data_IF_628784061004
#
_entry.id   IF_628784061004
#
_cell.length_a   1.000
_cell.length_b   1.000
_cell.length_c   1.000
_cell.angle_alpha   90.00
_cell.angle_beta   90.00
_cell.angle_gamma   90.00
#
_symmetry.space_group_name_H-M   'P 1'
#
loop_
_entity.id
_entity.type
_entity.pdbx_description
1 polymer ?
#
# COMPACT_ATOMS: atom_id res chain seq x y z
N UNK A 1 16.18 2.06 -24.48
CA UNK A 1 15.56 2.83 -24.69
C UNK A 1 14.54 2.32 -24.80
N UNK A 2 13.28 2.89 -23.61
CA UNK A 2 11.71 2.04 -23.66
C UNK A 2 11.27 3.11 -24.24
N UNK A 3 10.47 2.98 -25.16
CA UNK A 3 9.39 3.74 -25.79
C UNK A 3 7.95 3.28 -25.52
N UNK A 4 7.17 4.65 -25.43
CA UNK A 4 5.62 4.31 -24.77
C UNK A 4 5.71 5.64 -25.84
N UNK A 5 4.19 5.44 -26.35
CA UNK A 5 3.61 6.27 -27.15
C UNK A 5 2.83 7.30 -26.18
N UNK A 6 2.34 6.89 -25.27
CA UNK A 6 1.03 7.34 -24.36
C UNK A 6 1.35 7.76 -23.01
N UNK A 7 2.95 7.68 -22.75
CA UNK A 7 3.30 8.46 -21.40
C UNK A 7 4.14 8.99 -21.79
N UNK A 8 4.55 10.04 -21.20
CA UNK A 8 3.61 10.53 -20.04
C UNK A 8 2.54 11.15 -20.71
N UNK A 9 1.32 11.51 -19.65
CA UNK A 9 -0.10 11.94 -20.19
C UNK A 9 0.23 13.73 -20.36
N UNK A 10 -0.06 13.84 -21.66
CA UNK A 10 -0.17 15.49 -21.70
C UNK A 10 -1.54 16.06 -21.10
N UNK A 11 -2.53 15.39 -20.51
CA UNK A 11 -3.69 15.98 -20.22
C UNK A 11 -4.31 14.51 -18.96
N UNK A 12 -3.29 14.54 -17.76
CA UNK A 12 -4.18 13.74 -17.03
C UNK A 12 -5.51 13.46 -16.61
N UNK A 13 -6.09 14.67 -16.15
CA UNK A 13 -7.34 15.38 -15.75
C UNK A 13 -7.75 14.29 -14.25
N UNK A 14 -6.97 13.61 -13.47
CA UNK A 14 -7.52 13.34 -12.52
C UNK A 14 -8.86 13.53 -11.66
N UNK A 15 -9.75 12.52 -10.98
CA UNK A 15 -10.73 13.16 -10.46
C UNK A 15 -10.89 11.76 -8.96
N UNK A 16 -10.81 12.27 -7.94
CA UNK A 16 -10.64 11.21 -6.67
C UNK A 16 -12.50 11.00 -6.37
N UNK A 17 -13.45 11.88 -6.50
CA UNK A 17 -14.75 11.87 -6.64
C UNK A 17 -15.07 10.97 -7.20
N UNK A 18 -14.68 10.95 -8.44
CA UNK A 18 -15.27 9.41 -9.62
C UNK A 18 -14.69 8.34 -9.19
N UNK A 19 -13.59 8.25 -8.88
CA UNK A 19 -12.66 7.35 -8.00
C UNK A 19 -13.53 6.65 -6.94
N UNK A 20 -14.18 8.05 -6.09
CA UNK A 20 -14.65 6.94 -4.94
C UNK A 20 -16.27 6.33 -5.08
N UNK A 21 -16.54 6.99 -6.03
CA UNK A 21 -18.13 6.69 -6.22
C UNK A 21 -17.87 5.27 -7.42
N UNK A 22 -17.10 5.29 -8.31
CA UNK A 22 -16.87 3.90 -8.70
C UNK A 22 -16.73 2.96 -7.67
N UNK A 23 -15.82 3.05 -7.08
CA UNK A 23 -15.08 2.26 -6.15
C UNK A 23 -16.41 1.35 -5.20
N UNK A 24 -17.35 2.74 -4.91
CA UNK A 24 -18.23 2.64 -3.58
C UNK A 24 -19.94 2.40 -4.96
N UNK A 25 -19.81 1.96 -6.28
CA UNK A 25 -20.70 1.45 -6.84
C UNK A 25 -21.74 2.39 -7.24
N UNK A 26 -21.80 3.96 -6.97
CA UNK A 26 -22.46 4.67 -7.15
C UNK A 26 -22.27 5.08 -8.64
N UNK A 27 -21.24 5.28 -9.17
CA UNK A 27 -21.10 5.45 -10.79
C UNK A 27 -20.54 4.25 -11.77
N UNK A 28 -20.41 4.24 -12.79
CA UNK A 28 -20.17 3.46 -13.88
C UNK A 28 -19.33 4.08 -14.29
N UNK A 29 -17.58 3.23 -14.84
CA UNK A 29 -16.28 3.71 -14.47
C UNK A 29 -16.49 3.92 -16.61
N UNK A 30 -15.95 5.05 -17.12
CA UNK A 30 -16.14 5.72 -18.53
C UNK A 30 -14.59 5.37 -18.95
N UNK A 31 -13.88 5.19 -17.98
CA UNK A 31 -12.16 4.83 -18.49
C UNK A 31 -11.97 4.02 -16.99
N UNK A 32 -10.60 3.23 -17.49
CA UNK A 32 -9.75 1.98 -16.76
C UNK A 32 -9.07 3.70 -15.73
N UNK A 33 -9.61 3.00 -14.27
CA UNK A 33 -8.94 3.60 -13.04
C UNK A 33 -7.40 3.32 -12.33
N UNK A 34 -6.54 3.50 -12.11
CA UNK A 34 -5.41 3.00 -11.85
C UNK A 34 -5.55 3.07 -10.49
N UNK A 35 -4.54 2.29 -9.45
CA UNK A 35 -4.21 2.29 -8.56
C UNK A 35 -3.39 1.10 -8.27
N UNK A 36 -1.79 1.97 -7.31
CA UNK A 36 -0.54 0.89 -6.64
C UNK A 36 -0.87 0.93 -5.90
N UNK A 37 -0.81 0.16 -4.56
CA UNK A 37 -0.17 0.38 -3.06
C UNK A 37 1.90 0.76 -3.12
N UNK A 38 2.27 0.45 -4.00
CA UNK A 38 3.92 1.54 -4.33
C UNK A 38 4.36 1.02 -5.59
N UNK A 39 4.67 2.14 -6.00
CA UNK A 39 6.31 1.69 -7.11
C UNK A 39 7.26 2.17 -6.72
N UNK A 40 8.20 1.15 -6.58
CA UNK A 40 9.23 1.60 -6.03
C UNK A 40 10.64 2.66 -6.64
N UNK A 41 11.34 3.82 -5.93
CA UNK A 41 11.94 4.62 -6.47
C UNK A 41 12.92 4.36 -7.54
N UNK A 42 13.43 3.11 -7.67
CA UNK A 42 14.18 2.83 -8.60
C UNK A 42 13.48 3.20 -10.31
N UNK A 43 11.86 2.40 -9.76
CA UNK A 43 10.98 2.06 -11.26
C UNK A 43 10.62 3.81 -11.56
N UNK A 44 10.58 4.13 -10.45
CA UNK A 44 10.18 5.50 -11.05
C UNK A 44 10.75 6.83 -11.68
N UNK A 45 12.15 6.78 -11.11
CA UNK A 45 13.54 7.29 -11.67
C UNK A 45 13.84 6.62 -12.70
N UNK A 46 13.28 5.61 -13.01
CA UNK A 46 13.91 5.06 -14.67
C UNK A 46 13.40 5.33 -15.70
N UNK A 47 11.68 5.34 -14.96
CA UNK A 47 10.61 5.65 -16.40
C UNK A 47 10.75 7.01 -16.56
N UNK A 48 11.15 8.37 -15.60
CA UNK A 48 10.51 9.32 -15.23
C UNK A 48 11.94 10.15 -16.04
N UNK A 49 13.05 9.42 -15.91
CA UNK A 49 14.56 9.66 -16.92
C UNK A 49 14.33 9.33 -18.30
N UNK A 50 13.71 8.29 -18.20
CA UNK A 50 14.00 7.82 -19.80
C UNK A 50 12.81 8.31 -20.76
N UNK A 51 11.75 8.39 -20.61
CA UNK A 51 10.70 9.13 -20.94
C UNK A 51 9.60 10.16 -20.56
N UNK A 52 9.87 11.00 -19.35
CA UNK A 52 9.82 12.26 -19.35
C UNK A 52 10.44 13.41 -19.51
N UNK A 53 11.74 13.24 -19.25
CA UNK A 53 13.07 13.86 -19.33
C UNK A 53 13.07 14.77 -18.06
N UNK A 54 12.42 13.95 -16.55
CA UNK A 54 12.30 14.39 -15.68
C UNK A 54 13.64 13.88 -14.55
N UNK A 55 14.42 14.37 -14.42
CA UNK A 55 15.39 14.31 -13.22
C UNK A 55 15.24 13.48 -11.88
N UNK A 56 15.34 12.46 -11.29
CA UNK A 56 14.54 12.06 -10.14
C UNK A 56 15.47 12.83 -9.40
N UNK A 57 15.20 13.49 -7.71
CA UNK A 57 16.00 14.17 -7.08
C UNK A 57 16.89 12.60 -6.34
N UNK A 58 18.03 12.62 -5.73
CA UNK A 58 18.58 11.90 -4.67
C UNK A 58 17.62 10.82 -4.34
N UNK A 59 18.00 9.70 -3.84
CA UNK A 59 17.20 9.28 -2.91
C UNK A 59 18.28 9.40 -1.99
N UNK A 60 17.86 10.02 -0.48
CA UNK A 60 18.11 9.91 0.80
C UNK A 60 17.88 8.86 1.27
N UNK A 61 18.28 8.51 2.66
CA UNK A 61 17.53 7.46 3.42
C UNK A 61 17.53 8.10 4.89
N UNK A 62 16.41 8.60 4.34
CA UNK A 62 15.61 9.38 5.63
C UNK A 62 15.12 8.44 6.53
N UNK A 63 15.11 7.25 6.61
CA UNK A 63 14.59 6.62 7.53
C UNK A 63 16.02 5.76 8.37
N UNK A 64 17.13 6.17 8.06
CA UNK A 64 18.27 6.12 9.12
C UNK A 64 18.64 7.31 9.98
N UNK A 65 18.49 8.38 8.90
CA UNK A 65 18.76 9.70 10.00
C UNK A 65 17.45 9.74 10.95
N UNK A 66 15.93 9.73 10.03
CA UNK A 66 15.52 9.25 11.80
C UNK A 66 15.70 8.45 12.81
N UNK A 67 16.02 7.64 12.75
CA UNK A 67 16.48 6.65 13.42
C UNK A 67 17.78 6.93 13.81
N UNK A 68 18.44 7.50 13.30
CA UNK A 68 19.65 8.21 13.96
C UNK A 68 18.91 9.49 15.58
N UNK A 69 18.18 10.23 15.10
CA UNK A 69 17.57 10.93 16.06
C UNK A 69 16.89 10.43 17.20
N UNK A 70 16.00 9.56 16.61
CA UNK A 70 15.67 8.10 17.82
C UNK A 70 16.35 7.74 18.90
N UNK A 71 17.42 7.17 18.23
CA UNK A 71 18.46 6.97 19.11
C UNK A 71 18.91 7.75 19.98
N UNK A 72 19.57 9.02 19.70
CA UNK A 72 20.06 9.90 20.35
C UNK A 72 19.17 11.12 20.82
N UNK A 73 17.64 10.07 21.73
CA UNK A 73 16.75 10.70 22.58
C UNK A 73 16.35 12.17 21.89
N UNK A 74 16.74 12.88 20.36
CA UNK A 74 16.20 14.14 20.13
C UNK A 74 14.89 13.41 19.62
N UNK A 75 13.85 14.76 19.29
CA UNK A 75 12.82 14.33 18.91
C UNK A 75 12.86 14.58 17.08
N UNK A 76 12.19 13.34 16.71
CA UNK A 76 11.93 13.19 15.26
C UNK A 76 10.91 13.77 14.75
N UNK A 77 10.95 14.12 13.46
CA UNK A 77 9.90 15.34 12.80
C UNK A 77 9.52 14.40 12.05
N UNK A 78 8.24 14.74 11.53
CA UNK A 78 7.61 13.91 10.56
C UNK A 78 8.15 14.03 9.47
N UNK A 79 8.43 15.43 9.02
CA UNK A 79 8.95 15.92 7.46
C UNK A 79 10.48 16.58 7.58
N UNK A 80 11.28 16.00 7.07
CA UNK A 80 12.77 16.64 6.73
C UNK A 80 12.77 17.46 5.84
N UNK A 81 13.19 18.41 5.15
CA UNK A 81 13.14 19.22 4.01
C UNK A 81 14.06 18.50 3.05
N UNK A 82 15.07 17.63 2.79
CA UNK A 82 15.48 16.56 2.64
C UNK A 82 14.04 15.49 1.97
N UNK A 83 13.35 15.39 2.63
CA UNK A 83 12.61 14.26 1.75
C UNK A 83 11.69 15.16 0.66
N UNK A 84 11.06 16.71 1.04
CA UNK A 84 9.93 17.17 0.23
C UNK A 84 10.23 17.27 -1.35
N UNK A 85 12.00 17.30 -2.04
CA UNK A 85 12.02 16.46 -3.43
C UNK A 85 11.57 15.54 -3.57
N UNK A 86 11.31 14.43 -2.95
CA UNK A 86 11.16 12.95 -3.05
C UNK A 86 9.58 12.88 -3.19
N UNK A 87 9.26 13.69 -2.19
CA UNK A 87 7.91 13.63 -2.01
C UNK A 87 6.86 14.25 -3.39
N UNK A 88 7.11 15.67 -4.03
CA UNK A 88 7.10 16.25 -5.16
C UNK A 88 7.56 15.81 -6.21
N UNK A 89 8.31 14.92 -6.32
CA UNK A 89 8.78 13.50 -7.94
C UNK A 89 7.74 12.46 -7.33
N UNK A 90 7.40 11.94 -6.42
CA UNK A 90 6.21 10.89 -6.35
C UNK A 90 5.06 11.59 -6.95
N UNK A 91 4.73 12.80 -6.21
CA UNK A 91 3.45 13.31 -6.80
C UNK A 91 3.51 13.81 -8.30
N UNK A 92 4.54 14.19 -8.80
CA UNK A 92 4.30 14.36 -10.10
C UNK A 92 4.65 13.22 -10.98
N UNK A 93 4.79 12.01 -10.21
CA UNK A 93 5.38 10.79 -11.12
C UNK A 93 3.93 10.28 -10.89
N UNK A 94 3.02 10.06 -10.29
CA UNK A 94 1.39 9.51 -10.27
C UNK A 94 0.65 10.35 -11.25
N UNK A 95 0.55 11.76 -10.53
CA UNK A 95 0.08 12.64 -11.75
C UNK A 95 0.37 12.25 -13.69
N UNK A 96 1.79 12.26 -13.55
CA UNK A 96 2.04 12.30 -15.06
C UNK A 96 1.91 10.68 -15.64
N UNK A 97 1.23 9.67 -14.75
CA UNK A 97 1.11 8.33 -15.24
C UNK A 97 -0.15 7.90 -14.82
N UNK A 98 -1.14 9.41 -14.84
CA UNK A 98 -2.60 9.17 -15.02
C UNK A 98 -3.16 8.36 -13.84
N UNK A 99 -2.73 8.45 -12.92
CA UNK A 99 -3.34 8.10 -11.82
C UNK A 99 -4.38 9.06 -10.59
N UNK A 100 -5.63 8.75 -10.30
CA UNK A 100 -6.42 9.95 -8.86
C UNK A 100 -6.13 9.79 -7.60
N UNK A 101 -4.96 9.12 -7.40
CA UNK A 101 -4.54 8.81 -5.61
C UNK A 101 -3.07 8.77 -6.31
N UNK A 102 -2.36 8.93 -4.63
CA UNK A 102 -1.34 8.57 -4.24
C UNK A 102 -0.82 7.89 -2.91
N UNK A 103 -0.66 6.90 -2.72
CA UNK A 103 0.17 6.01 -1.67
C UNK A 103 1.42 6.85 -1.00
N UNK A 104 0.89 7.34 0.63
CA UNK A 104 1.62 7.52 0.91
C UNK A 104 1.87 7.32 2.70
N UNK A 105 2.64 6.65 3.42
CA UNK A 105 3.11 5.96 4.55
C UNK A 105 2.65 7.12 5.19
N UNK A 106 2.06 6.85 6.63
CA UNK A 106 1.79 7.46 7.99
C UNK A 106 3.38 7.82 8.27
N UNK A 107 3.90 9.12 8.38
CA UNK A 107 5.06 9.27 9.29
C UNK A 107 4.72 8.81 10.91
N UNK A 108 5.69 7.70 11.13
CA UNK A 108 6.03 7.01 12.46
C UNK A 108 7.72 7.15 13.09
N UNK A 109 7.96 7.36 13.99
CA UNK A 109 9.06 7.46 14.50
C UNK A 109 10.21 6.04 13.99
N UNK A 110 11.07 6.22 13.02
CA UNK A 110 11.51 4.63 13.19
C UNK A 110 12.20 4.14 14.55
N UNK A 111 12.60 3.28 15.04
CA UNK A 111 12.80 2.27 15.53
C UNK A 111 13.75 1.64 15.52
N UNK A 112 15.23 1.12 16.34
CA UNK A 112 16.55 0.01 15.88
C UNK A 112 16.02 -1.36 15.99
N UNK A 113 15.33 -1.44 14.78
CA UNK A 113 15.67 -2.96 14.51
C UNK A 113 16.89 -3.70 13.70
N UNK A 114 17.06 -4.77 14.06
CA UNK A 114 18.14 -5.29 13.34
C UNK A 114 17.61 -5.60 12.03
N UNK A 115 18.93 -6.08 10.72
CA UNK A 115 18.40 -5.82 9.31
C UNK A 115 19.56 -7.42 9.10
N UNK A 116 19.07 -7.81 8.53
CA UNK A 116 19.99 -8.52 7.14
C UNK A 116 20.01 -7.31 5.62
N UNK A 117 21.49 -7.73 5.45
CA UNK A 117 21.83 -6.91 4.15
C UNK A 117 22.65 -8.02 3.28
N UNK A 118 22.18 -7.70 1.97
CA UNK A 118 23.06 -8.39 0.74
C UNK A 118 22.76 -7.69 -0.33
N UNK A 119 23.45 -8.04 -1.71
CA UNK A 119 23.73 -7.15 -2.54
C UNK A 119 22.65 -7.64 -3.52
N UNK A 120 21.93 -6.38 -4.00
CA UNK A 120 20.93 -6.19 -4.66
C UNK A 120 20.82 -6.77 -5.87
N UNK A 121 20.52 -7.53 -6.60
CA UNK A 121 20.25 -8.17 -7.74
C UNK A 121 19.48 -7.84 -8.77
N UNK A 122 18.29 -7.31 -8.62
CA UNK A 122 17.14 -6.87 -9.20
C UNK A 122 17.71 -5.68 -10.33
N UNK A 123 17.01 -5.90 -11.66
CA UNK A 123 17.46 -5.36 -12.95
C UNK A 123 17.38 -3.72 -13.10
N UNK A 124 17.12 -3.29 -11.69
CA UNK A 124 17.37 -1.69 -11.73
C UNK A 124 17.59 -2.02 -9.96
N UNK A 125 18.77 -2.18 -9.90
CA UNK A 125 19.78 -2.61 -8.59
C UNK A 125 19.46 -1.61 -7.93
N UNK A 126 19.45 -1.43 -6.51
CA UNK A 126 19.54 0.02 -5.46
C UNK A 126 21.04 -0.35 -4.53
N UNK A 127 21.75 -1.21 -5.37
CA UNK A 127 22.63 -1.85 -4.43
C UNK A 127 23.38 -2.67 -3.67
N UNK A 128 22.51 -2.01 -2.25
CA UNK A 128 22.39 -3.07 -1.26
C UNK A 128 20.65 -3.19 -1.28
N UNK A 129 20.25 -4.64 -0.72
CA UNK A 129 18.86 -5.11 -0.29
C UNK A 129 18.99 -5.42 1.23
N UNK A 130 17.83 -4.83 1.78
CA UNK A 130 17.96 -5.22 3.52
C UNK A 130 16.77 -5.35 3.75
N UNK A 131 16.41 -6.14 4.98
CA UNK A 131 15.30 -7.03 5.32
C UNK A 131 15.20 -6.87 6.59
N UNK A 132 14.02 -6.85 7.26
CA UNK A 132 14.38 -7.15 9.08
C UNK A 132 14.37 -8.63 9.26
N UNK A 133 15.91 -9.11 10.69
CA UNK A 133 15.67 -10.02 11.11
C UNK A 133 14.48 -10.41 12.18
N UNK A 134 13.86 -11.42 11.48
CA UNK A 134 12.30 -11.84 12.05
C UNK A 134 12.21 -12.89 13.10
N UNK A 135 13.67 -13.07 13.67
CA UNK A 135 13.78 -14.49 14.73
C UNK A 135 13.29 -13.80 15.91
N UNK A 136 13.65 -12.24 16.28
CA UNK A 136 13.34 -11.81 17.65
C UNK A 136 13.05 -10.20 17.16
N UNK A 137 12.21 -9.71 17.38
CA UNK A 137 12.20 -8.36 17.21
C UNK A 137 13.07 -7.47 19.01
N UNK A 138 12.25 -6.34 18.94
CA UNK A 138 12.90 -5.23 20.26
C UNK A 138 11.74 -5.65 21.10
N UNK A 139 10.77 -6.33 21.00
CA UNK A 139 9.71 -6.64 22.05
C UNK A 139 9.32 -7.97 22.22
N UNK A 140 9.74 -8.88 23.20
CA UNK A 140 10.07 -10.01 23.78
C UNK A 140 9.90 -10.35 25.20
N UNK A 141 9.28 -9.50 25.48
CA UNK A 141 8.71 -9.72 26.75
C UNK A 141 8.17 -8.52 27.64
N UNK A 142 7.44 -8.98 28.72
CA UNK A 142 7.11 -7.63 29.61
C UNK A 142 7.74 -6.67 29.68
N UNK A 143 9.12 -6.20 30.39
CA UNK A 143 10.59 -5.63 30.52
C UNK A 143 10.34 -4.74 29.95
N UNK A 144 10.57 -5.36 28.62
CA UNK A 144 10.51 -4.46 26.85
C UNK A 144 10.12 -3.84 26.90
N UNK A 145 9.01 -4.20 27.10
CA UNK A 145 7.38 -3.80 26.46
C UNK A 145 7.06 -2.32 27.40
N UNK A 146 7.25 -2.69 28.73
CA UNK A 146 6.99 -1.53 29.61
C UNK A 146 8.30 -0.36 29.54
N UNK A 147 9.27 -1.10 29.46
CA UNK A 147 10.48 -0.06 29.03
C UNK A 147 10.39 0.78 27.31
N UNK A 148 9.90 0.32 26.81
CA UNK A 148 10.22 0.91 25.35
C UNK A 148 9.32 2.56 24.96
N UNK A 149 10.10 3.36 24.71
CA UNK A 149 9.50 5.08 24.86
C UNK A 149 8.72 5.02 23.81
N UNK A 150 7.10 4.39 23.95
CA UNK A 150 6.29 4.25 22.88
C UNK A 150 6.16 5.44 22.78
N UNK A 151 5.93 6.64 23.56
CA UNK A 151 5.84 8.09 23.50
C UNK A 151 6.54 8.70 22.64
N UNK A 152 7.74 8.22 22.13
CA UNK A 152 8.36 8.75 21.21
C UNK A 152 8.22 8.44 19.81
N UNK A 153 7.11 7.50 19.54
CA UNK A 153 7.10 6.72 18.16
C UNK A 153 5.96 7.50 17.50
N UNK A 154 4.71 7.73 18.04
CA UNK A 154 4.02 9.57 17.60
C UNK A 154 4.58 10.63 17.16
N UNK A 155 4.66 10.81 15.87
CA UNK A 155 4.94 12.24 15.82
C UNK A 155 3.94 13.72 15.60
N UNK A 156 4.39 14.62 15.56
CA UNK A 156 3.92 15.51 14.90
C UNK A 156 3.54 15.74 13.59
N UNK A 157 2.34 15.24 13.17
CA UNK A 157 2.46 15.41 11.35
C UNK A 157 1.46 16.08 10.61
N UNK A 158 1.54 17.74 11.79
CA UNK A 158 0.86 18.65 11.11
C UNK A 158 2.10 18.98 9.77
N UNK A 159 3.30 19.61 10.08
CA UNK A 159 3.69 19.93 8.97
C UNK A 159 4.09 18.73 7.56
N UNK A 160 3.58 17.74 8.06
CA UNK A 160 3.62 16.93 7.12
C UNK A 160 2.49 17.22 6.00
N UNK A 161 1.59 16.86 6.29
CA UNK A 161 0.10 17.00 6.12
C UNK A 161 -0.43 18.83 5.00
N UNK A 162 0.43 19.25 5.93
CA UNK A 162 0.23 20.57 5.29
C UNK A 162 1.46 20.60 3.82
N UNK A 163 2.22 20.43 4.05
CA UNK A 163 3.15 20.11 3.17
C UNK A 163 2.51 19.37 1.94
N UNK A 164 2.44 18.46 2.33
CA UNK A 164 1.01 17.00 1.35
C UNK A 164 0.16 17.89 0.52
N UNK A 165 -0.77 18.86 1.23
CA UNK A 165 -1.63 19.60 0.95
C UNK A 165 -1.18 20.65 -0.37
N UNK A 166 -0.42 21.20 0.17
CA UNK A 166 0.50 22.65 -1.00
C UNK A 166 0.73 21.72 -2.14
N UNK A 167 1.42 20.19 -2.56
CA UNK A 167 1.66 19.53 -3.28
C UNK A 167 0.98 18.74 -4.33
N UNK A 168 -0.06 18.66 -3.76
CA UNK A 168 -1.26 17.60 -4.58
C UNK A 168 -1.56 18.08 -5.49
N UNK A 169 -1.96 17.84 -6.98
CA UNK A 169 -2.68 18.23 -8.01
C UNK A 169 -4.10 18.41 -7.60
N UNK A 170 -4.85 19.61 -8.31
CA UNK A 170 -6.25 19.39 -7.89
C UNK A 170 -6.85 18.25 -8.89
N UNK A 171 -8.29 17.48 -7.92
CA UNK A 171 -8.64 16.50 -8.68
C UNK A 171 -7.86 14.76 -7.39
N UNK A 172 -6.68 15.15 -7.69
CA UNK A 172 -6.05 14.06 -6.60
C UNK A 172 -6.23 14.05 -5.50
N UNK A 173 -5.74 12.75 -4.80
CA UNK A 173 -5.88 12.60 -3.05
C UNK A 173 -4.85 11.27 -2.65
N UNK A 174 -3.97 11.68 -1.53
CA UNK A 174 -3.77 11.16 -0.96
C UNK A 174 -4.25 9.89 0.14
N UNK A 175 -3.33 8.36 -0.43
CA UNK A 175 -3.59 7.49 0.57
C UNK A 175 -2.46 7.10 1.46
N UNK A 176 -3.60 7.43 2.78
CA UNK A 176 -2.16 7.21 4.26
C UNK A 176 -2.42 6.02 4.63
N UNK A 177 -0.92 5.46 4.39
CA UNK A 177 -0.87 3.84 4.66
C UNK A 177 -0.31 3.21 5.53
N UNK A 178 -0.07 2.78 6.25
CA UNK A 178 0.61 2.23 7.36
C UNK A 178 0.11 0.73 8.11
N UNK A 179 0.51 -0.37 9.07
CA UNK A 179 0.64 -1.36 8.83
C UNK A 179 0.44 -2.00 10.68
N UNK A 180 -0.38 -2.88 11.24
CA UNK A 180 -0.31 -3.20 12.26
C UNK A 180 0.11 -4.55 12.43
N UNK A 181 -0.40 -5.59 11.59
CA UNK A 181 0.22 -7.19 12.06
C UNK A 181 1.40 -7.23 11.30
N UNK A 182 1.99 -6.59 10.30
CA UNK A 182 3.07 -6.70 9.59
C UNK A 182 3.97 -5.96 10.46
N UNK A 183 4.03 -4.67 11.41
CA UNK A 183 5.22 -4.30 12.07
C UNK A 183 5.03 -4.97 13.30
N UNK A 184 3.75 -5.48 13.89
CA UNK A 184 3.64 -6.25 15.05
C UNK A 184 5.08 -7.28 14.69
N UNK A 185 4.88 -8.43 13.54
CA UNK A 185 5.59 -9.42 13.77
C UNK A 185 7.18 -9.38 13.07
N UNK A 186 7.06 -8.33 12.24
CA UNK A 186 8.43 -8.36 11.70
C UNK A 186 9.43 -7.34 12.57
N UNK A 187 8.90 -6.53 12.82
CA UNK A 187 9.52 -5.30 13.63
C UNK A 187 9.79 -5.81 15.39
N UNK A 188 8.17 -5.52 15.74
CA UNK A 188 8.47 -5.32 17.15
C UNK A 188 9.22 -6.63 18.07
N UNK A 189 8.17 -7.54 17.34
CA UNK A 189 8.22 -8.71 18.28
C UNK A 189 9.03 -9.94 17.21
N UNK A 190 8.99 -9.68 15.83
CA UNK A 190 9.62 -11.17 14.86
C UNK A 190 8.62 -11.81 14.95
N UNK A 191 8.79 -12.81 13.75
CA UNK A 191 7.52 -13.14 12.70
C UNK A 191 7.74 -15.00 14.25
N UNK A 192 8.86 -15.27 14.46
CA UNK A 192 9.30 -16.76 15.29
C UNK A 192 9.04 -16.53 16.84
N UNK A 193 9.37 -14.88 17.14
CA UNK A 193 8.70 -14.49 18.50
C UNK A 193 7.30 -14.55 18.81
N UNK A 194 6.48 -13.81 17.76
CA UNK A 194 5.24 -13.72 18.30
C UNK A 194 4.57 -14.83 18.11
N UNK A 195 4.75 -16.22 17.00
CA UNK A 195 4.10 -17.20 17.09
C UNK A 195 4.43 -18.15 17.87
N UNK A 196 5.49 -17.84 19.23
CA UNK A 196 5.98 -18.87 19.99
C UNK A 196 5.08 -18.21 20.56
N UNK A 197 5.42 -16.95 21.53
CA UNK A 197 4.28 -16.21 22.46
C UNK A 197 2.69 -15.99 22.47
N UNK A 198 2.40 -16.51 21.19
CA UNK A 198 0.88 -16.85 20.55
C UNK A 198 0.83 -17.96 21.56
N UNK A 199 1.47 -18.94 22.47
CA UNK A 199 1.01 -19.95 23.03
C UNK A 199 1.28 -19.84 24.35
N UNK A 200 2.70 -18.83 24.56
CA UNK A 200 3.32 -19.13 25.85
C UNK A 200 2.89 -17.96 26.81
N UNK A 201 2.53 -16.98 26.43
CA UNK A 201 2.37 -15.51 26.66
C UNK A 201 1.60 -14.70 25.86
N UNK A 202 -0.18 -14.82 25.74
CA UNK A 202 -0.87 -14.20 24.66
C UNK A 202 -1.12 -12.97 24.92
N UNK A 203 -1.07 -12.84 25.98
CA UNK A 203 -1.61 -11.46 26.76
C UNK A 203 -0.26 -10.24 26.44
N UNK A 204 0.84 -10.70 26.28
CA UNK A 204 2.15 -9.92 26.09
C UNK A 204 1.62 -9.46 24.32
N UNK A 205 1.22 -10.61 23.47
CA UNK A 205 1.35 -10.38 22.00
C UNK A 205 -0.20 -9.38 22.22
N UNK A 206 -1.28 -9.72 22.68
CA UNK A 206 -2.35 -8.95 22.36
C UNK A 206 -1.71 -7.43 23.09
N UNK A 207 -1.16 -7.37 24.45
CA UNK A 207 -0.86 -5.64 24.52
C UNK A 207 -0.23 -4.76 23.56
N UNK A 208 0.94 -6.04 23.26
CA UNK A 208 1.60 -5.15 21.76
C UNK A 208 0.78 -4.84 20.80
N UNK A 209 -0.26 -5.71 20.32
CA UNK A 209 -0.88 -5.18 19.14
C UNK A 209 -1.81 -3.90 19.65
N UNK A 210 -2.35 -3.87 20.68
CA UNK A 210 -3.53 -3.02 21.62
C UNK A 210 -2.52 -1.53 21.46
N UNK A 211 -0.81 -1.27 22.15
CA UNK A 211 -0.32 -0.90 22.09
C UNK A 211 -0.29 0.05 20.50
N UNK A 212 0.90 -0.52 19.50
CA UNK A 212 0.61 -0.60 18.17
C UNK A 212 -0.05 0.29 17.67
N UNK A 213 -1.70 -0.56 18.08
CA UNK A 213 -2.69 -0.28 17.16
C UNK A 213 -3.58 0.64 17.83
N UNK A 214 -3.24 1.57 18.82
CA UNK A 214 -3.40 2.90 19.16
C UNK A 214 -2.87 3.94 18.82
N UNK A 215 -1.07 3.41 18.45
CA UNK A 215 -0.27 4.39 18.19
C UNK A 215 -1.05 4.56 16.75
N UNK A 216 -1.41 3.46 15.71
CA UNK A 216 -1.57 3.77 14.45
C UNK A 216 -2.77 4.98 14.08
N UNK A 217 -3.80 4.25 15.32
CA UNK A 217 -5.51 5.05 15.13
C UNK A 217 -5.23 6.73 15.14
N UNK A 218 -4.09 6.92 16.13
CA UNK A 218 -3.90 8.16 16.67
C UNK A 218 -3.58 8.95 15.10
N UNK A 219 -2.20 8.77 14.68
CA UNK A 219 -1.64 9.50 13.41
C UNK A 219 -2.92 9.28 12.00
N UNK A 220 -3.32 7.91 12.18
CA UNK A 220 -4.54 8.38 11.20
C UNK A 220 -6.07 8.85 11.50
N UNK A 221 -6.09 9.50 12.07
CA UNK A 221 -7.09 10.14 12.95
C UNK A 221 -6.39 11.55 12.42
N UNK A 222 -5.24 11.91 12.91
CA UNK A 222 -4.48 13.08 12.43
C UNK A 222 -4.56 13.28 10.94
N UNK A 223 -4.34 12.02 10.19
CA UNK A 223 -3.91 12.09 9.24
C UNK A 223 -5.54 12.17 7.74
N UNK A 224 -6.42 11.31 8.68
CA UNK A 224 -7.56 11.90 8.14
C UNK A 224 -8.49 12.87 8.32
N UNK A 225 -8.09 13.96 9.01
CA UNK A 225 -8.28 15.25 9.01
C UNK A 225 -8.01 16.21 8.06
N UNK A 226 -7.21 15.84 7.26
CA UNK A 226 -6.48 16.77 6.04
C UNK A 226 -7.41 16.64 4.88
N UNK A 227 -7.91 17.28 4.17
CA UNK A 227 -8.81 17.33 3.21
C UNK A 227 -8.01 16.61 1.64
N UNK A 228 -6.49 16.59 1.79
CA UNK A 228 -5.16 15.97 0.95
C UNK A 228 -5.67 14.71 1.05
N UNK A 229 -5.55 14.02 2.23
CA UNK A 229 -6.32 12.64 2.37
C UNK A 229 -7.37 12.03 2.09
N UNK A 230 -7.60 11.27 1.32
CA UNK A 230 -8.92 10.53 0.70
C UNK A 230 -8.77 9.12 1.03
N UNK A 231 -8.08 8.54 1.61
CA UNK A 231 -8.55 6.96 2.28
C UNK A 231 -7.25 6.81 3.34
N UNK A 232 -7.95 6.52 4.10
CA UNK A 232 -7.08 4.92 4.49
C UNK A 232 -6.30 3.61 3.62
N UNK A 233 -5.21 3.31 3.22
CA UNK A 233 -4.99 2.14 2.96
C UNK A 233 -3.63 1.43 3.45
N UNK A 234 -5.08 0.73 4.07
CA UNK A 234 -4.25 -0.23 5.60
C UNK A 234 -3.50 -1.22 5.01
N UNK A 235 -2.06 -1.74 5.33
CA UNK A 235 -1.37 -3.18 4.46
C UNK A 235 -0.96 -3.73 5.84
N UNK A 236 -1.50 -4.99 5.58
CA UNK A 236 -1.32 -5.77 6.53
C UNK A 236 -1.18 -7.12 6.22
N UNK A 237 -0.06 -8.09 5.63
CA UNK A 237 0.49 -9.11 5.32
C UNK A 237 -0.18 -10.60 6.56
N UNK A 238 -1.39 -10.66 6.29
CA UNK A 238 -2.00 -11.97 7.12
C UNK A 238 -1.85 -13.41 6.87
N UNK A 239 -1.62 -12.83 5.62
CA UNK A 239 -1.86 -14.46 4.92
C UNK A 239 -0.78 -15.29 4.49
N UNK A 240 -0.41 -16.74 3.79
CA UNK A 240 0.54 -17.38 2.96
C UNK A 240 -0.05 -18.17 1.77
N UNK A 241 0.53 -19.05 1.51
CA UNK A 241 -0.16 -19.51 -0.06
C UNK A 241 -1.07 -20.19 0.73
N UNK A 242 -1.59 -21.15 1.88
CA UNK A 242 -2.63 -22.22 1.78
C UNK A 242 -3.47 -21.38 3.03
N UNK A 243 -3.59 -20.21 3.27
CA UNK A 243 -4.59 -19.62 4.83
C UNK A 243 -3.63 -18.30 4.94
N UNK A 244 -4.35 -17.83 6.71
CA UNK A 244 -3.64 -16.83 7.13
C UNK A 244 -2.70 -17.86 7.94
N UNK A 245 -1.84 -16.53 8.36
CA UNK A 245 -0.47 -16.75 9.22
C UNK A 245 -0.86 -17.66 10.74
N UNK A 246 -1.68 -17.05 11.02
CA UNK A 246 -2.09 -17.55 12.32
C UNK A 246 -3.57 -17.99 11.98
N UNK A 247 -3.98 -18.51 13.54
CA UNK A 247 -5.80 -19.04 13.23
C UNK A 247 -6.41 -18.14 12.92
N UNK A 248 -7.58 -18.19 12.46
CA UNK A 248 -8.50 -16.75 11.98
C UNK A 248 -9.03 -16.71 13.41
N UNK A 249 -9.21 -17.51 14.27
CA UNK A 249 -10.24 -17.40 16.01
C UNK A 249 -8.79 -16.01 16.32
N UNK A 250 -7.55 -16.22 16.17
CA UNK A 250 -6.81 -15.32 16.76
C UNK A 250 -6.25 -13.58 16.05
N UNK A 251 -6.38 -13.77 14.78
CA UNK A 251 -6.72 -12.34 14.40
C UNK A 251 -8.21 -11.86 15.13
N UNK A 252 -9.06 -12.55 14.79
CA UNK A 252 -10.58 -11.77 15.26
C UNK A 252 -10.61 -11.26 16.84
N UNK A 253 -9.23 -11.78 17.57
CA UNK A 253 -8.87 -11.15 18.60
C UNK A 253 -7.95 -10.04 18.64
N UNK A 254 -7.42 -9.81 18.03
CA UNK A 254 -5.67 -9.16 18.24
C UNK A 254 -5.54 -8.24 17.13
N UNK A 255 -6.24 -8.62 15.74
CA UNK A 255 -6.26 -7.63 14.35
C UNK A 255 -7.41 -7.21 13.79
N UNK A 256 -8.64 -7.87 13.78
CA UNK A 256 -9.85 -7.44 12.95
C UNK A 256 -10.85 -6.28 13.93
N UNK A 257 -10.44 -6.06 15.27
CA UNK A 257 -10.88 -4.95 15.97
C UNK A 257 -10.35 -3.47 15.76
N UNK A 258 -9.42 -3.77 15.47
CA UNK A 258 -8.23 -2.52 15.38
C UNK A 258 -8.47 -2.35 13.77
N UNK A 259 -8.61 -2.83 12.74
CA UNK A 259 -9.04 -2.82 11.50
C UNK A 259 -10.70 -2.21 11.31
N UNK A 260 -11.49 -2.81 12.37
CA UNK A 260 -12.93 -2.01 12.12
C UNK A 260 -12.12 -0.70 13.12
N UNK A 261 -11.86 -0.07 14.03
CA UNK A 261 -11.51 1.10 14.23
C UNK A 261 -11.26 1.78 13.23
N UNK A 262 -10.08 1.67 12.68
CA UNK A 262 -9.53 2.46 11.57
C UNK A 262 -10.55 2.69 10.66
N UNK A 263 -11.31 1.33 10.05
CA UNK A 263 -12.44 1.57 9.16
C UNK A 263 -13.88 3.04 9.76
N UNK A 264 -13.97 2.61 10.67
CA UNK A 264 -14.74 3.74 11.10
C UNK A 264 -14.48 4.88 11.33
N UNK A 265 -13.05 5.19 11.70
CA UNK A 265 -12.47 6.52 11.98
C UNK A 265 -12.34 7.02 10.12
N UNK A 266 -11.92 6.39 8.83
CA UNK A 266 -12.20 6.56 8.13
C UNK A 266 -13.45 7.02 7.42
N UNK A 267 -14.56 5.81 7.92
CA UNK A 267 -16.10 6.28 7.41
C UNK A 267 -17.08 7.88 8.09
N UNK A 268 -16.56 7.47 9.34
CA UNK A 268 -16.88 9.18 10.34
C UNK A 268 -16.46 10.49 9.75
N UNK A 269 -15.32 10.52 8.76
CA UNK A 269 -14.72 11.75 7.98
C UNK A 269 -15.00 11.82 6.39
N UNK A 270 -16.13 10.30 6.08
CA UNK A 270 -16.55 10.29 4.93
C UNK A 270 -15.34 10.59 4.08
N UNK A 271 -14.54 9.37 4.53
CA UNK A 271 -13.44 8.85 3.79
C UNK A 271 -12.99 7.05 3.16
N UNK A 272 -12.65 6.92 2.32
CA UNK A 272 -12.57 5.56 2.03
C UNK A 272 -11.63 4.95 3.39
N UNK A 273 -11.95 3.74 3.43
CA UNK A 273 -11.03 2.54 4.24
C UNK A 273 -10.57 1.59 3.10
N UNK A 274 -9.57 0.98 2.47
CA UNK A 274 -8.93 0.59 1.82
C UNK A 274 -7.89 -0.69 2.31
N UNK A 275 -8.21 -1.81 1.99
CA UNK A 275 -7.28 -2.65 2.65
C UNK A 275 -6.55 -3.67 1.73
N UNK A 276 -5.57 -3.65 2.12
CA UNK A 276 -4.34 -4.22 1.56
C UNK A 276 -3.99 -5.61 2.42
N UNK A 277 -4.03 -6.94 1.55
CA UNK A 277 -3.28 -7.91 2.16
C UNK A 277 -2.61 -8.70 1.34
N UNK A 278 -1.65 -9.78 1.60
CA UNK A 278 -1.15 -10.49 0.31
C UNK A 278 -1.12 -12.07 1.08
N UNK A 279 -1.41 -12.68 0.70
CA UNK A 279 -1.62 -14.61 0.50
C UNK A 279 -2.75 -14.68 0.96
N UNK A 280 -3.10 -15.93 1.46
CA UNK A 280 -4.90 -16.49 1.49
C UNK A 280 -5.23 -16.23 2.77
N UNK A 281 -5.90 -14.48 2.92
CA UNK A 281 -6.91 -14.54 4.27
C UNK A 281 -8.58 -14.82 3.62
N UNK A 282 -9.01 -15.71 2.62
CA UNK A 282 -10.30 -15.78 2.59
C UNK A 282 -11.15 -16.46 3.64
N UNK A 283 -10.70 -17.16 4.70
CA UNK A 283 -11.19 -17.56 5.71
C UNK A 283 -11.64 -16.79 6.99
N UNK A 284 -11.59 -15.16 6.71
CA UNK A 284 -11.38 -13.96 7.45
C UNK A 284 -12.21 -13.02 6.23
N UNK A 285 -12.60 -12.95 5.48
CA UNK A 285 -13.31 -12.16 3.61
C UNK A 285 -14.31 -11.41 4.58
N UNK A 286 -15.08 -12.79 4.85
CA UNK A 286 -16.55 -12.14 5.58
C UNK A 286 -16.36 -11.25 6.88
N UNK A 287 -15.77 -11.63 7.73
CA UNK A 287 -15.12 -10.69 8.95
C UNK A 287 -14.83 -9.53 8.23
N UNK A 288 -13.66 -9.13 7.35
CA UNK A 288 -13.41 -8.09 6.90
C UNK A 288 -14.48 -6.99 5.97
N UNK A 289 -15.26 -7.82 5.10
CA UNK A 289 -16.71 -7.17 4.01
C UNK A 289 -17.51 -6.76 5.43
N UNK A 290 -18.04 -7.41 6.55
CA UNK A 290 -19.07 -7.67 7.80
C UNK A 290 -19.15 -6.96 8.26
N UNK A 291 -17.69 -6.78 9.30
CA UNK A 291 -17.38 -6.09 10.57
C UNK A 291 -17.02 -5.08 9.88
N UNK A 292 -15.73 -5.04 9.53
CA UNK A 292 -15.05 -4.16 9.11
C UNK A 292 -15.26 -3.03 8.30
N UNK A 293 -15.93 -3.65 6.91
CA UNK A 293 -16.78 -2.59 6.49
C UNK A 293 -15.94 -1.84 5.22
N UNK A 294 -14.47 -2.77 4.87
CA UNK A 294 -13.44 -2.57 3.77
C UNK A 294 -14.58 -1.90 2.76
N UNK A 295 -14.33 -0.76 2.20
CA UNK A 295 -14.70 -0.39 0.98
C UNK A 295 -14.03 -1.13 -0.50
N UNK A 296 -12.54 -1.41 -0.16
CA UNK A 296 -12.15 -2.03 -1.46
C UNK A 296 -10.81 -2.91 -1.22
N UNK A 297 -10.66 -3.81 -1.70
CA UNK A 297 -9.53 -5.34 -1.77
C UNK A 297 -8.09 -5.25 -2.36
N UNK A 298 -7.46 -4.78 -1.96
CA UNK A 298 -6.32 -5.18 -2.17
C UNK A 298 -5.73 -5.95 -1.42
N UNK A 299 -4.61 -7.00 -1.76
CA UNK A 299 -3.51 -7.85 -3.11
C UNK A 299 -4.17 -9.00 -4.04
N UNK A 300 -3.79 -9.59 -5.33
CA UNK A 300 -4.17 -10.27 -5.49
C UNK A 300 -3.09 -11.07 -6.05
N UNK A 301 -2.41 -12.60 -6.21
CA UNK A 301 -2.31 -13.41 -6.16
C UNK A 301 -2.94 -14.70 -7.38
N UNK A 302 -2.58 -15.07 -8.23
CA UNK A 302 -3.35 -15.95 -9.32
C UNK A 302 -2.86 -17.18 -8.68
N UNK A 303 -2.01 -17.86 -7.89
CA UNK A 303 -1.68 -18.94 -7.37
C UNK A 303 -2.68 -19.62 -6.63
N UNK A 304 -3.20 -18.56 -5.65
CA UNK A 304 -4.08 -18.22 -4.24
C UNK A 304 -5.51 -18.43 -4.84
N UNK A 305 -6.09 -17.23 -6.24
CA UNK A 305 -7.20 -17.18 -6.41
C UNK A 305 -7.04 -15.83 -7.48
N UNK A 306 -7.68 -15.54 -8.95
CA UNK A 306 -7.15 -14.81 -10.21
C UNK A 306 -7.91 -13.58 -9.68
N UNK A 307 -7.59 -12.09 -9.83
CA UNK A 307 -8.55 -11.15 -9.12
C UNK A 307 -10.01 -11.27 -10.34
N UNK A 308 -10.03 -12.19 -11.53
CA UNK A 308 -11.65 -11.74 -12.06
C UNK A 308 -12.64 -13.17 -11.04
N UNK A 309 -11.77 -13.99 -10.78
CA UNK A 309 -12.95 -14.70 -9.50
C UNK A 309 -13.37 -13.93 -8.15
N UNK A 310 -12.23 -13.37 -7.55
CA UNK A 310 -12.74 -12.86 -6.70
C UNK A 310 -13.80 -11.81 -7.22
N UNK A 311 -13.50 -10.97 -8.07
CA UNK A 311 -14.72 -9.80 -8.83
C UNK A 311 -16.10 -10.59 -8.42
N UNK A 312 -15.86 -11.73 -9.44
CA UNK A 312 -17.55 -12.55 -9.29
C UNK A 312 -18.04 -13.06 -8.18
N UNK A 313 -16.98 -13.11 -7.50
CA UNK A 313 -17.28 -13.31 -5.70
C UNK A 313 -17.52 -12.46 -4.62
N UNK A 314 -17.39 -11.24 -4.78
CA UNK A 314 -17.29 -10.36 -3.58
C UNK A 314 -17.38 -8.78 -4.13
N UNK A 315 -17.06 -9.17 -5.32
CA UNK A 315 -17.61 -7.64 -6.62
C UNK A 315 -18.40 -6.69 -6.47
N UNK A 316 -19.49 -7.33 -5.80
CA UNK A 316 -20.53 -6.42 -5.93
C UNK A 316 -20.87 -5.52 -4.29
N UNK A 317 -20.11 -6.15 -3.89
CA UNK A 317 -19.64 -5.84 -2.23
C UNK A 317 -18.87 -4.76 -1.57
N UNK A 318 -17.15 -5.33 -2.31
CA UNK A 318 -16.18 -4.59 -1.93
C UNK A 318 -15.44 -3.95 -3.49
N UNK A 319 -15.13 -3.18 -3.42
CA UNK A 319 -14.19 -3.01 -4.75
C UNK A 319 -12.64 -3.72 -5.05
N UNK A 320 -12.39 -3.78 -6.25
CA UNK A 320 -11.31 -4.33 -6.36
C UNK A 320 -10.12 -3.61 -7.00
N UNK A 321 -8.85 -3.95 -6.05
CA UNK A 321 -8.06 -3.05 -6.65
C UNK A 321 -6.49 -3.57 -6.99
N UNK A 322 -6.32 -3.35 -7.76
CA UNK A 322 -4.88 -4.18 -8.60
C UNK A 322 -5.30 -5.71 -9.28
N UNK A 323 -4.51 -6.63 -9.17
CA UNK A 323 -5.41 -7.62 -10.06
C UNK A 323 -4.17 -8.14 -10.76
N UNK A 324 -3.17 -7.62 -11.32
CA UNK A 324 -2.19 -7.98 -12.40
C UNK A 324 -1.00 -9.12 -11.72
N UNK A 325 -1.10 -9.92 -11.52
CA UNK A 325 -0.24 -11.07 -10.77
C UNK A 325 1.22 -10.50 -11.07
N UNK A 326 2.17 -10.47 -9.88
CA UNK A 326 3.76 -9.80 -10.27
C UNK A 326 4.57 -10.95 -11.06
N UNK A 327 4.05 -11.93 -10.49
CA UNK A 327 4.80 -13.10 -11.20
C UNK A 327 5.09 -12.93 -12.63
N UNK A 328 3.47 -12.87 -13.64
CA UNK A 328 3.56 -12.63 -14.50
C UNK A 328 3.80 -11.36 -15.34
N UNK A 329 3.83 -9.99 -14.53
CA UNK A 329 4.30 -8.87 -14.50
C UNK A 329 5.85 -9.36 -14.72
N UNK A 330 6.45 -9.99 -14.11
CA UNK A 330 7.96 -9.90 -14.02
C UNK A 330 8.37 -10.60 -15.28
N UNK A 331 7.73 -11.46 -15.84
CA UNK A 331 8.22 -12.31 -16.47
C UNK A 331 7.55 -13.01 -17.34
N UNK A 332 6.88 -12.23 -18.28
CA UNK A 332 6.09 -12.82 -19.26
C UNK A 332 6.78 -11.54 -20.35
N UNK A 333 6.40 -12.15 -21.42
CA UNK A 333 7.11 -11.44 -22.60
C UNK A 333 6.00 -10.11 -22.76
N UNK A 334 6.28 -9.03 -23.63
CA UNK A 334 5.41 -8.26 -24.12
C UNK A 334 3.95 -8.50 -24.26
N UNK A 335 3.89 -9.49 -25.57
CA UNK A 335 2.61 -10.14 -26.06
C UNK A 335 1.68 -10.90 -24.78
N UNK A 336 2.17 -11.67 -24.58
CA UNK A 336 1.86 -12.46 -23.27
C UNK A 336 1.59 -11.67 -22.29
N UNK A 337 1.89 -10.76 -21.76
CA UNK A 337 1.50 -9.74 -20.48
C UNK A 337 0.22 -9.03 -21.21
N UNK A 338 0.09 -8.74 -21.79
CA UNK A 338 -1.12 -7.82 -22.99
C UNK A 338 -1.98 -8.49 -22.99
N UNK A 339 -2.24 -10.26 -23.38
CA UNK A 339 -3.12 -10.65 -23.39
C UNK A 339 -3.72 -11.26 -21.79
N UNK A 340 -2.89 -11.31 -21.23
CA UNK A 340 -3.10 -11.66 -20.02
C UNK A 340 -4.06 -10.28 -19.39
N UNK A 341 -3.28 -9.22 -19.84
CA UNK A 341 -4.20 -7.80 -19.23
C UNK A 341 -5.53 -7.39 -18.97
N UNK A 342 -5.57 -7.72 -20.94
CA UNK A 342 -6.55 -7.86 -21.19
C UNK A 342 -7.84 -8.52 -21.01
N UNK A 343 -7.20 -9.74 -20.76
CA UNK A 343 -8.24 -10.77 -20.24
C UNK A 343 -8.58 -10.53 -18.64
N UNK A 344 -8.02 -9.88 -17.78
CA UNK A 344 -8.43 -9.47 -16.38
C UNK A 344 -9.32 -8.40 -16.84
N UNK A 345 -9.17 -7.26 -18.01
CA UNK A 345 -9.98 -5.82 -18.34
C UNK A 345 -11.21 -6.26 -18.12
N UNK A 346 -11.75 -7.10 -19.56
CA UNK A 346 -12.58 -7.93 -20.10
C UNK A 346 -13.55 -8.41 -18.87
N UNK A 347 -12.90 -9.35 -17.78
CA UNK A 347 -13.40 -9.83 -16.97
C UNK A 347 -13.82 -8.88 -15.63
N UNK A 348 -13.31 -8.09 -15.34
CA UNK A 348 -12.96 -7.11 -14.34
C UNK A 348 -13.57 -5.79 -14.39
N UNK A 349 -13.55 -4.93 -15.72
CA UNK A 349 -14.41 -3.98 -15.80
C UNK A 349 -16.06 -3.78 -15.94
N UNK A 350 -16.67 -4.83 -16.24
CA UNK A 350 -18.23 -4.81 -16.17
C UNK A 350 -18.61 -4.97 -14.45
N UNK A 351 -20.00 -4.30 -14.66
CA UNK A 351 -20.30 -3.85 -13.44
C UNK A 351 -19.29 -2.83 -12.52
N UNK A 352 -18.62 -1.98 -12.93
CA UNK A 352 -17.74 -1.42 -12.42
C UNK A 352 -16.87 -1.48 -10.96
N UNK A 353 -16.55 -0.69 -10.08
CA UNK A 353 -15.64 -1.01 -9.14
C UNK A 353 -13.79 -1.99 -8.85
N UNK A 354 -13.62 -1.63 -10.61
CA UNK A 354 -12.83 -2.29 -10.47
C UNK A 354 -11.37 -1.37 -10.75
N UNK A 355 -10.30 -1.33 -10.39
CA UNK A 355 -9.13 -0.48 -10.62
C UNK A 355 -7.44 -1.41 -10.48
N UNK A 356 -7.43 -1.25 -12.02
CA UNK A 356 -6.00 -1.54 -12.61
C UNK A 356 -5.15 -1.18 -11.73
N UNK A 357 -4.03 -2.32 -11.46
CA UNK A 357 -2.82 -2.23 -11.47
C UNK A 357 -1.72 -3.24 -10.67
N UNK A 358 -0.62 -3.21 -10.25
CA UNK A 358 -0.46 -4.40 -9.86
C UNK A 358 -1.26 -5.09 -8.81
N UNK A 359 -0.61 -6.53 -8.71
CA UNK A 359 -1.09 -7.58 -7.63
C UNK A 359 -0.03 -7.39 -6.37
N UNK A 360 0.81 -6.75 -6.11
CA UNK A 360 1.15 -6.09 -4.75
C UNK A 360 2.06 -4.99 -5.59
N UNK A 361 3.43 -4.63 -4.63
CA UNK A 361 4.45 -3.26 -5.33
C UNK A 361 4.67 -3.32 -6.40
N UNK A 362 4.85 -2.43 -7.29
CA UNK A 362 6.04 -2.49 -8.54
C UNK A 362 7.42 -2.31 -7.94
N UNK A 363 8.03 -3.32 -7.64
CA UNK A 363 9.42 -3.53 -7.26
C UNK A 363 10.81 -3.58 -8.87
N UNK A 364 11.58 -3.51 -8.21
CA UNK A 364 12.92 -2.90 -8.82
C UNK A 364 13.28 -3.80 -9.81
N UNK A 365 13.08 -5.54 -9.42
CA UNK A 365 13.18 -5.80 -10.35
C UNK A 365 11.95 -6.66 -11.29
N UNK A 366 10.72 -5.85 -11.37
CA UNK A 366 9.71 -5.54 -12.70
C UNK A 366 10.05 -5.13 -13.97
N UNK A 367 10.31 -5.51 -14.83
CA UNK A 367 10.77 -4.81 -16.15
C UNK A 367 10.39 -3.86 -16.36
N UNK A 368 10.83 -2.46 -16.67
CA UNK A 368 9.49 -1.19 -16.53
C UNK A 368 8.43 -1.12 -17.74
N UNK A 369 9.04 -1.66 -18.56
CA UNK A 369 8.45 -2.03 -20.29
C UNK A 369 6.54 -2.87 -19.71
N UNK A 370 7.23 -3.83 -18.74
CA UNK A 370 6.03 -4.47 -18.51
C UNK A 370 4.82 -3.84 -17.38
N UNK A 371 5.39 -2.97 -16.71
CA UNK A 371 4.51 -2.26 -16.11
C UNK A 371 4.06 -1.08 -17.12
N UNK A 372 4.85 -0.40 -17.66
CA UNK A 372 4.00 0.18 -18.99
C UNK A 372 2.85 -0.47 -19.56
N UNK A 373 3.15 -1.50 -20.15
CA UNK A 373 2.28 -2.79 -21.02
C UNK A 373 0.98 -2.80 -20.08
N UNK A 374 1.16 -2.89 -18.89
CA UNK A 374 -0.17 -2.79 -17.99
C UNK A 374 -0.75 -1.70 -18.35
N UNK A 375 -0.52 -0.46 -18.19
CA UNK A 375 -1.04 0.54 -17.86
C UNK A 375 -1.49 1.14 -19.17
N UNK A 376 -0.46 0.97 -20.70
CA UNK A 376 -1.36 1.52 -21.90
C UNK A 376 -2.39 0.27 -22.52
N UNK A 377 -2.12 -0.80 -21.28
CA UNK A 377 -3.97 -1.55 -21.83
C UNK A 377 -4.50 -1.13 -21.18
N UNK A 378 -4.70 -0.59 -20.08
CA UNK A 378 -5.76 0.21 -19.33
C UNK A 378 -6.22 1.11 -19.99
N UNK A 379 -5.48 2.22 -21.00
CA UNK A 379 -5.91 3.43 -21.13
C UNK A 379 -6.35 3.20 -22.51
N UNK A 380 -6.14 1.99 -23.38
CA UNK A 380 -6.65 1.93 -24.63
C UNK A 380 -7.85 0.61 -24.33
N UNK A 381 -8.39 0.43 -23.18
CA UNK A 381 -9.64 -0.27 -23.11
C UNK A 381 -10.86 0.92 -23.00
N UNK A 382 -11.25 0.63 -23.56
CA UNK A 382 -12.75 1.12 -23.71
C UNK A 382 -13.99 0.18 -23.42
N UNK A 383 -15.25 0.98 -22.66
CA UNK A 383 -16.21 -0.01 -22.62
C UNK A 383 -16.95 -0.47 -24.31
N UNK A 384 -17.36 -1.74 -23.78
CA UNK A 384 -17.69 -2.41 -25.12
C UNK A 384 -19.38 -1.54 -24.92
N UNK A 385 -19.34 -0.63 -26.08
CA UNK A 385 -20.37 -0.20 -26.18
C UNK A 385 -21.73 -0.43 -26.08
N UNK A 386 -22.31 -0.16 -25.12
CA UNK A 386 -24.08 -0.67 -24.62
C UNK A 386 -24.63 -0.24 -26.33
N UNK A 387 -24.53 -1.32 -26.37
CA UNK A 387 -25.38 -2.21 -27.83
C UNK A 387 -26.72 -2.46 -27.21
N UNK A 388 -27.37 -1.81 -26.80
CA UNK A 388 -29.33 -1.64 -27.33
C UNK A 388 -29.79 -0.78 -26.22
#
# INVERSE_FOLDING_TARGET
MIKSSLFPLRNPSPSFDAFRDILLGKQMPEKVHFIEIGVDYEMMKFISESLMGIKAPKNINVGERKKELFVEGKVVPALLDEEKPLLKFRVKFYYSMGYDCVPVGLPLAPFPTKHRKTKDTAILSRGIRTWVEEEAGIITNWDEFESFPWDRINLDVTEYFEFLSEIIPDGMKFMAASTLYEMVGEQLMGWKCMFYKLFTDPDLVKAVFDKWGEIIYRGYADAISHDCVGAIFHCDDMGYKKGTMIRPDILRKIEIPWLKKYASLAHDHGKLFLLHSCGNIYSIMEDLIEDVKIDGFHSFQDVIMPVWEFKEKYGGRVGVLGGIDVDKLARYDVESLRRYVRTVLDKCMPGGRYFLGSGNTVTNYVPPRNYLVMLEEGLKWKPKNSSC
#
